data_IF_440478444800
#
_entry.id   IF_440478444800
#
_cell.length_a   1.000
_cell.length_b   1.000
_cell.length_c   1.000
_cell.angle_alpha   90.00
_cell.angle_beta   90.00
_cell.angle_gamma   90.00
#
_symmetry.space_group_name_H-M   'P 1'
#
loop_
_entity.id
_entity.type
_entity.pdbx_description
1 polymer ?
#
# COMPACT_ATOMS: atom_id res chain seq x y z
N UNK A 1 -29.77 -73.82 2.33
CA UNK A 1 -28.19 -74.19 2.85
C UNK A 1 -27.14 -74.14 1.59
N UNK A 2 -25.89 -73.19 1.16
CA UNK A 2 -25.50 -71.97 1.83
C UNK A 2 -25.28 -70.31 0.78
N UNK A 3 -25.80 -69.90 0.89
CA UNK A 3 -25.86 -68.50 -0.08
C UNK A 3 -24.24 -67.95 0.23
N UNK A 4 -23.02 -68.08 -1.02
CA UNK A 4 -21.66 -67.51 -0.90
C UNK A 4 -21.89 -66.36 -1.60
N UNK A 5 -21.95 -65.15 -0.10
CA UNK A 5 -21.21 -63.39 -0.63
C UNK A 5 -19.92 -63.61 -0.78
N UNK A 6 -19.63 -63.40 -2.01
CA UNK A 6 -18.03 -62.82 -2.41
C UNK A 6 -18.27 -61.31 -2.68
N UNK A 7 -17.81 -60.52 -1.03
CA UNK A 7 -17.11 -59.70 -0.92
C UNK A 7 -15.92 -59.47 -1.32
N UNK A 8 -15.94 -58.18 -3.01
CA UNK A 8 -15.11 -57.73 -3.60
C UNK A 8 -14.56 -56.43 -2.72
N UNK A 9 -13.73 -56.68 -2.12
CA UNK A 9 -13.09 -55.18 -1.43
C UNK A 9 -12.41 -54.51 -2.57
N UNK A 10 -12.98 -53.42 -2.84
CA UNK A 10 -12.22 -51.90 -4.01
C UNK A 10 -11.24 -51.63 -2.98
N UNK A 11 -9.82 -52.15 -2.99
CA UNK A 11 -9.32 -50.60 -2.51
C UNK A 11 -9.57 -49.53 -3.55
N UNK A 12 -9.85 -48.02 -2.70
CA UNK A 12 -9.95 -47.32 -3.40
C UNK A 12 -8.25 -46.70 -2.93
N UNK A 13 -7.40 -46.62 -4.35
CA UNK A 13 -6.11 -45.92 -4.55
C UNK A 13 -6.23 -44.55 -4.58
N UNK A 14 -6.62 -43.47 -3.25
CA UNK A 14 -6.54 -42.29 -3.24
C UNK A 14 -5.25 -41.90 -3.72
N UNK A 15 -4.57 -41.22 -5.25
CA UNK A 15 -4.22 -40.82 -5.95
C UNK A 15 -3.96 -39.40 -5.10
N UNK A 16 -2.87 -39.41 -4.08
CA UNK A 16 -2.63 -37.72 -3.61
C UNK A 16 -2.08 -37.09 -4.84
N UNK A 17 -2.22 -36.28 -5.73
CA UNK A 17 -2.55 -35.36 -6.66
C UNK A 17 -1.11 -34.78 -5.43
N UNK A 18 0.32 -35.09 -6.06
CA UNK A 18 1.21 -34.38 -5.71
C UNK A 18 1.20 -33.28 -6.88
N UNK A 19 1.28 -31.97 -6.67
CA UNK A 19 1.35 -30.75 -7.51
C UNK A 19 2.84 -31.19 -7.35
N UNK A 20 3.39 -30.74 -8.47
CA UNK A 20 4.78 -30.93 -8.82
C UNK A 20 5.10 -29.54 -8.53
N UNK A 21 6.39 -29.82 -8.01
CA UNK A 21 7.45 -28.09 -7.77
C UNK A 21 6.91 -27.52 -9.20
N UNK A 22 6.41 -26.35 -8.85
CA UNK A 22 6.12 -25.17 -10.26
C UNK A 22 7.96 -24.96 -10.29
N UNK A 23 8.34 -25.57 -11.79
CA UNK A 23 9.19 -25.17 -12.20
C UNK A 23 8.91 -24.33 -13.38
N UNK A 24 8.87 -22.84 -13.19
CA UNK A 24 9.17 -21.80 -13.92
C UNK A 24 10.40 -21.47 -14.28
N UNK A 25 10.77 -21.47 -15.34
CA UNK A 25 12.25 -21.49 -15.91
C UNK A 25 12.39 -19.52 -15.66
N UNK A 26 10.96 -18.67 -15.71
CA UNK A 26 11.40 -17.13 -15.66
C UNK A 26 11.92 -16.55 -14.39
N UNK A 27 11.76 -17.75 -13.12
CA UNK A 27 12.17 -17.57 -11.56
C UNK A 27 13.79 -17.87 -11.77
N UNK A 28 13.84 -18.74 -12.26
CA UNK A 28 15.37 -18.78 -12.47
C UNK A 28 16.47 -17.73 -13.04
N UNK A 29 15.80 -16.78 -14.04
CA UNK A 29 16.19 -15.30 -14.59
C UNK A 29 15.90 -14.09 -14.04
N UNK A 30 15.36 -14.22 -12.79
CA UNK A 30 15.14 -13.18 -11.58
C UNK A 30 16.44 -13.02 -10.87
N UNK A 31 17.23 -12.50 -10.82
CA UNK A 31 18.43 -12.26 -9.94
C UNK A 31 17.79 -11.16 -8.73
N UNK A 32 16.80 -11.77 -7.94
CA UNK A 32 16.66 -10.57 -6.95
C UNK A 32 17.53 -10.37 -6.14
N UNK A 33 17.16 -8.57 -6.35
CA UNK A 33 17.89 -7.41 -5.52
C UNK A 33 18.16 -7.52 -4.35
N UNK A 34 19.02 -7.69 -3.21
CA UNK A 34 18.93 -7.54 -2.14
C UNK A 34 17.73 -6.45 -1.26
N UNK A 35 17.55 -5.41 -2.38
CA UNK A 35 16.60 -4.68 -1.62
C UNK A 35 14.91 -5.08 -2.37
N UNK A 36 14.62 -5.82 -3.40
CA UNK A 36 13.91 -6.37 -3.27
C UNK A 36 13.20 -7.71 -2.48
N UNK A 37 14.01 -8.37 -1.94
CA UNK A 37 14.22 -9.24 -1.37
C UNK A 37 13.41 -8.36 0.27
N UNK A 38 14.24 -7.54 0.61
CA UNK A 38 14.21 -6.24 1.87
C UNK A 38 12.88 -5.77 1.86
N UNK A 39 12.01 -5.42 0.63
CA UNK A 39 10.76 -4.89 0.14
C UNK A 39 9.88 -6.32 0.98
N UNK A 40 9.72 -7.30 0.48
CA UNK A 40 9.17 -7.83 0.92
C UNK A 40 9.37 -8.72 1.89
N UNK A 41 10.26 -8.73 2.35
CA UNK A 41 10.32 -9.12 4.17
C UNK A 41 9.66 -7.57 5.15
N UNK A 42 9.87 -6.55 4.50
CA UNK A 42 9.12 -5.38 4.97
C UNK A 42 7.93 -5.34 4.74
N UNK A 43 7.12 -5.86 3.90
CA UNK A 43 5.67 -6.04 3.34
C UNK A 43 5.28 -7.49 4.83
N UNK A 44 5.94 -8.51 4.62
CA UNK A 44 5.47 -9.59 5.27
C UNK A 44 5.57 -9.02 6.87
N UNK A 45 6.27 -8.30 7.40
CA UNK A 45 6.33 -7.83 8.82
C UNK A 45 5.19 -6.61 9.24
N UNK A 46 5.05 -5.77 7.73
CA UNK A 46 3.99 -5.14 7.88
C UNK A 46 2.68 -6.01 8.49
N UNK A 47 2.09 -6.68 7.12
CA UNK A 47 1.23 -7.54 7.52
C UNK A 47 0.86 -7.97 8.37
N UNK A 48 2.08 -8.68 9.17
CA UNK A 48 1.78 -9.23 11.00
C UNK A 48 1.68 -7.88 11.97
N UNK A 49 1.88 -7.16 11.69
CA UNK A 49 1.27 -6.01 12.63
C UNK A 49 3.29 -5.78 13.46
N UNK A 50 4.33 -6.25 12.60
CA UNK A 50 5.46 -5.99 13.00
C UNK A 50 6.09 -4.97 12.66
N UNK A 51 5.43 -3.77 13.13
CA UNK A 51 5.69 -2.24 12.03
C UNK A 51 7.57 -1.88 12.46
N UNK A 52 7.84 -2.26 13.59
CA UNK A 52 9.30 -1.43 13.94
C UNK A 52 10.29 -2.32 12.68
N UNK A 53 9.98 -3.94 12.56
CA UNK A 53 10.91 -4.47 11.59
C UNK A 53 10.42 -4.66 9.85
N UNK A 54 9.70 -3.88 9.66
CA UNK A 54 8.88 -3.51 8.60
C UNK A 54 9.56 -2.00 8.09
N UNK A 55 9.71 -0.82 9.01
CA UNK A 55 10.26 0.46 9.16
C UNK A 55 12.00 -0.16 8.36
N UNK A 56 12.67 -1.15 9.35
CA UNK A 56 13.84 -1.38 9.51
C UNK A 56 14.08 -1.72 7.92
N UNK A 57 13.46 -2.91 7.65
CA UNK A 57 13.60 -3.59 5.68
C UNK A 57 13.51 -1.81 5.23
N UNK A 58 12.20 -1.22 4.99
CA UNK A 58 12.12 -0.14 3.56
C UNK A 58 13.45 1.04 4.12
N UNK A 59 13.47 0.93 5.48
CA UNK A 59 14.94 2.52 5.43
C UNK A 59 16.54 2.05 4.59
N UNK A 60 16.35 0.62 4.89
CA UNK A 60 17.17 0.15 4.35
C UNK A 60 17.41 -0.03 2.84
N UNK A 61 15.89 0.11 2.27
CA UNK A 61 15.92 0.20 0.64
C UNK A 61 15.94 1.74 0.36
N UNK A 62 16.04 2.91 1.12
CA UNK A 62 15.57 3.97 1.32
C UNK A 62 17.20 4.45 1.11
N UNK A 63 18.25 3.86 2.18
CA UNK A 63 19.25 4.19 2.02
C UNK A 63 20.53 3.48 0.80
N UNK A 64 19.70 2.21 0.47
CA UNK A 64 20.85 1.86 -0.73
C UNK A 64 20.79 2.89 -1.97
N UNK A 65 22.06 2.30 -2.61
CA UNK A 65 22.22 3.01 -4.03
C UNK A 65 21.09 2.57 -4.97
N UNK A 66 20.78 3.31 -6.00
CA UNK A 66 19.98 2.72 -7.21
C UNK A 66 21.15 2.22 -7.94
N UNK A 67 21.11 0.90 -8.39
CA UNK A 67 21.65 -0.01 -9.46
C UNK A 67 21.02 -0.59 -10.17
N UNK A 68 19.90 -0.86 -10.47
CA UNK A 68 19.36 -1.31 -11.59
C UNK A 68 18.11 -0.72 -11.81
N UNK A 69 17.41 -0.90 -12.92
CA UNK A 69 16.08 -0.23 -13.55
C UNK A 69 15.03 -0.59 -12.85
N UNK A 70 14.19 -0.05 -11.92
CA UNK A 70 12.77 -0.27 -11.06
C UNK A 70 13.14 -0.07 -9.33
N UNK A 71 14.88 -0.27 -9.15
CA UNK A 71 15.28 0.47 -7.88
C UNK A 71 14.39 1.69 -7.47
N UNK A 72 14.35 2.73 -7.78
CA UNK A 72 13.85 4.21 -8.08
C UNK A 72 12.28 3.98 -7.49
N UNK A 73 11.62 3.01 -8.17
CA UNK A 73 10.50 2.69 -7.87
C UNK A 73 9.90 2.27 -6.45
N UNK A 74 10.95 0.91 -6.18
CA UNK A 74 10.84 0.40 -4.69
C UNK A 74 10.91 0.98 -3.66
N UNK A 75 12.35 2.15 -3.99
CA UNK A 75 12.41 3.08 -3.10
C UNK A 75 11.39 4.02 -2.86
N UNK A 76 10.47 4.64 -3.71
CA UNK A 76 9.51 5.23 -3.53
C UNK A 76 8.41 4.70 -2.70
N UNK A 77 7.96 3.65 -2.91
CA UNK A 77 7.27 2.79 -2.77
C UNK A 77 7.46 2.62 -0.75
N UNK A 78 9.04 2.30 -0.69
CA UNK A 78 9.42 1.91 0.32
C UNK A 78 9.21 3.58 1.73
N UNK A 79 9.67 4.40 0.97
CA UNK A 79 9.63 5.77 1.27
C UNK A 79 8.52 6.33 2.11
N UNK A 80 7.11 6.30 0.93
CA UNK A 80 6.07 6.17 0.79
C UNK A 80 5.48 6.08 1.97
N UNK A 81 5.60 4.07 2.49
CA UNK A 81 5.30 3.64 3.12
C UNK A 81 5.82 3.92 4.88
N UNK A 82 7.17 4.10 5.00
CA UNK A 82 7.59 4.61 5.95
C UNK A 82 7.17 5.80 6.62
N UNK A 83 6.96 6.58 5.46
CA UNK A 83 6.29 8.24 5.43
C UNK A 83 4.80 7.86 6.59
N UNK A 84 3.94 7.27 5.91
CA UNK A 84 2.67 7.13 6.40
C UNK A 84 3.18 6.38 7.85
N UNK A 85 3.79 5.47 8.12
CA UNK A 85 3.80 5.27 9.65
C UNK A 85 4.54 5.73 10.30
N UNK A 86 5.46 7.03 9.97
CA UNK A 86 5.92 8.08 10.99
C UNK A 86 5.09 9.06 11.34
N UNK A 87 3.92 9.16 10.26
CA UNK A 87 2.90 9.95 10.61
C UNK A 87 2.00 9.29 11.69
N UNK A 88 1.74 8.11 12.11
CA UNK A 88 1.13 7.58 12.60
C UNK A 88 1.63 7.06 14.17
N UNK A 89 3.25 7.52 14.19
CA UNK A 89 4.18 6.58 14.99
C UNK A 89 4.32 4.95 15.31
N UNK A 90 3.81 4.00 14.01
CA UNK A 90 3.79 2.73 14.12
C UNK A 90 5.32 1.82 13.90
N UNK A 91 5.66 1.48 15.41
CA UNK A 91 7.46 1.00 14.68
C UNK A 91 8.45 2.15 14.32
N UNK A 92 8.20 2.98 14.48
CA UNK A 92 9.09 4.66 14.47
C UNK A 92 8.96 5.51 15.02
N UNK A 93 9.25 6.76 15.86
CA UNK A 93 8.99 7.71 16.39
C UNK A 93 8.06 8.51 15.66
N UNK A 94 6.99 8.79 16.09
CA UNK A 94 6.15 9.60 15.32
C UNK A 94 6.75 11.35 15.40
N UNK A 95 6.10 11.29 13.81
CA UNK A 95 6.62 12.50 13.59
C UNK A 95 5.28 13.28 12.23
N UNK A 96 4.28 13.47 12.07
CA UNK A 96 4.05 14.30 11.48
C UNK A 96 3.79 15.66 10.69
N UNK A 97 4.81 16.35 11.69
CA UNK A 97 5.40 17.39 9.92
C UNK A 97 6.67 17.20 9.16
N UNK A 98 7.24 15.85 10.02
CA UNK A 98 8.46 15.31 8.35
C UNK A 98 7.36 14.35 7.44
N UNK A 99 6.02 13.89 8.06
CA UNK A 99 5.62 12.76 7.04
C UNK A 99 4.90 13.95 5.84
N UNK A 100 4.36 14.99 7.03
CA UNK A 100 3.87 15.98 5.84
C UNK A 100 4.30 16.51 5.00
N UNK A 101 5.29 17.21 5.49
CA UNK A 101 6.49 18.08 4.56
C UNK A 101 7.11 16.73 3.37
N UNK A 102 7.48 15.37 3.67
CA UNK A 102 7.65 14.75 2.43
C UNK A 102 6.56 14.29 1.44
N UNK A 103 5.17 14.30 1.85
CA UNK A 103 4.12 14.21 1.02
C UNK A 103 4.04 15.45 0.24
N UNK A 104 4.33 16.76 0.71
CA UNK A 104 4.51 18.01 0.04
C UNK A 104 5.80 18.05 -1.22
N UNK A 105 6.46 17.06 -0.98
CA UNK A 105 7.45 17.11 -1.45
C UNK A 105 7.50 15.79 -3.15
N UNK A 106 6.69 15.21 -2.54
CA UNK A 106 6.38 13.99 -3.33
C UNK A 106 5.39 14.74 -4.04
N UNK A 107 4.47 15.64 -4.07
CA UNK A 107 3.45 16.07 -4.89
C UNK A 107 4.09 17.00 -5.98
N UNK A 108 5.54 17.43 -6.19
CA UNK A 108 6.28 17.82 -6.71
C UNK A 108 6.68 16.73 -7.99
N UNK A 109 6.65 15.63 -7.98
CA UNK A 109 6.56 14.53 -8.52
C UNK A 109 5.48 14.22 -9.19
N UNK A 110 4.12 14.74 -8.91
CA UNK A 110 2.70 14.24 -9.44
C UNK A 110 2.25 13.48 -8.90
N UNK A 111 2.45 12.81 -7.48
CA UNK A 111 2.15 11.49 -6.31
C UNK A 111 0.69 11.69 -6.28
N UNK A 112 -0.33 11.25 -6.79
CA UNK A 112 -1.27 10.95 -6.20
C UNK A 112 -1.78 10.81 -4.35
N UNK A 113 -1.11 9.73 -4.50
CA UNK A 113 -1.10 9.48 -3.05
C UNK A 113 -0.54 10.31 -1.94
N UNK A 114 0.37 10.68 -2.61
CA UNK A 114 0.79 12.16 -1.26
C UNK A 114 -0.29 13.24 -1.31
N UNK A 115 -1.37 13.29 -2.24
CA UNK A 115 -2.03 14.52 -2.60
C UNK A 115 -2.86 13.77 -1.47
N UNK A 116 -3.59 12.83 -1.59
CA UNK A 116 -4.45 11.50 -0.94
C UNK A 116 -4.03 11.93 0.59
N UNK A 117 -2.92 11.34 1.04
CA UNK A 117 -2.34 11.97 2.27
C UNK A 117 -2.48 13.44 2.89
N UNK A 118 -2.25 13.89 1.89
CA UNK A 118 -2.32 15.42 2.69
C UNK A 118 -3.41 16.21 2.99
N UNK A 119 -4.62 15.27 2.05
CA UNK A 119 -6.06 15.56 2.28
C UNK A 119 -6.58 14.95 3.73
N UNK A 120 -5.97 13.84 3.88
CA UNK A 120 -6.26 13.06 4.90
C UNK A 120 -5.11 13.89 6.54
N UNK A 121 -4.05 14.11 6.39
CA UNK A 121 -3.83 15.01 7.27
C UNK A 121 -4.56 16.08 7.69
N UNK A 122 -4.53 17.11 6.95
CA UNK A 122 -5.28 18.57 7.07
C UNK A 122 -6.69 17.63 7.48
N UNK A 123 -7.11 17.17 7.27
CA UNK A 123 -8.48 16.38 8.18
C UNK A 123 -8.60 15.86 9.76
N UNK A 124 -6.95 15.41 9.60
CA UNK A 124 -6.94 14.68 11.06
C UNK A 124 -6.79 15.88 11.96
N UNK A 125 -7.90 16.16 13.48
CA UNK A 125 -7.46 16.99 14.96
C UNK A 125 -5.95 17.00 15.47
N UNK A 126 -5.56 15.91 15.04
CA UNK A 126 -4.16 15.68 15.79
C UNK A 126 -2.96 16.52 14.99
N UNK A 127 -3.29 17.00 13.89
CA UNK A 127 -2.66 17.67 12.92
C UNK A 127 -3.11 19.02 13.15
N UNK A 128 -2.30 20.14 13.43
CA UNK A 128 -2.15 21.40 13.18
C UNK A 128 -3.67 21.73 13.59
N UNK A 129 -4.86 21.32 14.39
CA UNK A 129 -6.05 21.77 14.74
C UNK A 129 -6.88 21.16 13.54
N UNK A 130 -6.85 20.84 12.82
CA UNK A 130 -7.57 20.55 11.94
C UNK A 130 -7.92 21.56 10.75
N UNK A 131 -7.51 21.93 9.34
CA UNK A 131 -7.56 22.28 8.66
C UNK A 131 -9.09 21.78 7.15
N UNK A 132 -10.32 21.96 7.73
CA UNK A 132 -11.15 21.32 6.51
C UNK A 132 -10.89 22.19 5.34
N UNK A 133 -10.83 23.43 4.83
CA UNK A 133 -10.57 23.77 3.75
C UNK A 133 -8.96 23.21 2.82
N UNK A 134 -8.07 23.14 3.49
CA UNK A 134 -6.87 23.02 3.46
C UNK A 134 -7.52 21.43 2.75
N UNK A 135 -7.69 20.57 3.58
CA UNK A 135 -7.99 19.30 3.05
C UNK A 135 -9.01 19.06 1.96
N UNK A 136 -10.25 19.72 2.23
CA UNK A 136 -10.63 19.85 0.59
C UNK A 136 -9.75 19.87 -0.24
N UNK A 137 -9.05 21.23 -0.76
CA UNK A 137 -8.40 21.44 -1.38
C UNK A 137 -7.34 20.49 -2.18
N UNK A 138 -6.88 19.51 -0.87
CA UNK A 138 -5.71 18.89 -1.27
C UNK A 138 -6.53 17.37 -1.98
N UNK A 139 -7.78 17.07 -1.69
CA UNK A 139 -8.69 16.20 -2.36
C UNK A 139 -8.63 16.40 -3.61
N UNK A 140 -9.68 17.57 -3.82
CA UNK A 140 -9.95 18.43 -5.64
C UNK A 140 -8.67 18.47 -5.85
N UNK A 141 -7.27 18.48 -5.54
CA UNK A 141 -6.35 18.63 -6.56
C UNK A 141 -6.23 17.62 -7.42
N UNK A 142 -6.69 15.97 -6.71
CA UNK A 142 -6.41 14.83 -7.79
C UNK A 142 -6.95 14.87 -8.90
N UNK A 143 -8.23 15.25 -8.90
CA UNK A 143 -9.19 15.82 -9.91
C UNK A 143 -8.82 16.95 -11.27
N UNK A 144 -8.01 17.69 -10.90
CA UNK A 144 -7.25 18.45 -11.83
C UNK A 144 -6.24 17.66 -12.48
N UNK A 145 -5.70 16.21 -12.15
CA UNK A 145 -4.30 15.81 -12.49
C UNK A 145 -4.95 14.35 -13.40
N UNK A 146 -6.59 14.13 -12.71
CA UNK A 146 -7.23 13.05 -13.42
C UNK A 146 -8.31 13.54 -14.05
N UNK A 147 -8.26 14.12 -15.43
CA UNK A 147 -9.83 14.63 -16.23
C UNK A 147 -10.03 13.35 -16.59
N UNK A 148 -9.72 11.99 -16.48
CA UNK A 148 -10.62 10.43 -17.14
C UNK A 148 -10.03 9.66 -16.09
N UNK A 149 -11.21 9.33 -15.14
CA UNK A 149 -10.57 8.58 -14.02
C UNK A 149 -10.57 6.89 -14.53
N UNK A 150 -11.49 6.46 -15.56
CA UNK A 150 -11.87 5.64 -16.09
C UNK A 150 -10.39 4.62 -16.96
N UNK A 151 -9.58 5.16 -16.74
CA UNK A 151 -8.57 5.07 -17.45
C UNK A 151 -7.15 4.56 -16.36
N UNK A 152 -7.66 4.76 -15.13
CA UNK A 152 -6.55 4.07 -14.27
C UNK A 152 -6.31 3.07 -14.11
N UNK A 153 -5.16 2.83 -13.61
CA UNK A 153 -5.25 1.54 -12.62
C UNK A 153 -5.70 1.41 -11.46
N UNK A 154 -5.89 0.21 -11.19
CA UNK A 154 -6.68 -0.11 -9.86
C UNK A 154 -6.27 0.54 -8.48
N UNK A 155 -5.09 1.03 -8.30
CA UNK A 155 -4.07 1.60 -7.32
C UNK A 155 -4.38 3.21 -7.52
N UNK A 156 -4.38 3.87 -8.74
CA UNK A 156 -4.82 5.06 -8.66
C UNK A 156 -6.38 5.32 -9.01
N UNK A 157 -6.97 4.46 -9.12
CA UNK A 157 -8.22 4.43 -9.54
C UNK A 157 -8.78 4.49 -7.78
N UNK A 158 -8.20 3.61 -6.80
CA UNK A 158 -8.73 3.71 -5.26
C UNK A 158 -8.05 4.90 -4.55
N UNK A 159 -7.14 5.61 -5.08
CA UNK A 159 -6.78 7.32 -4.97
C UNK A 159 -7.85 8.13 -5.10
N UNK A 160 -8.18 8.12 -6.45
CA UNK A 160 -9.47 8.70 -6.87
C UNK A 160 -10.32 8.73 -5.95
N UNK A 161 -11.08 7.63 -5.44
CA UNK A 161 -12.22 7.51 -5.19
C UNK A 161 -12.12 8.14 -3.53
N UNK A 162 -10.94 7.90 -2.30
CA UNK A 162 -10.97 8.44 -1.33
C UNK A 162 -10.97 9.87 -1.65
N UNK A 163 -10.29 10.14 -2.89
CA UNK A 163 -10.74 11.68 -2.63
C UNK A 163 -11.70 12.58 -2.89
N UNK A 164 -12.47 11.74 -3.67
CA UNK A 164 -14.44 11.82 -4.25
C UNK A 164 -14.87 11.86 -2.88
N UNK A 165 -14.73 10.78 -1.72
CA UNK A 165 -15.65 10.31 -0.67
C UNK A 165 -14.83 11.71 0.24
N UNK A 166 -13.79 11.42 0.53
CA UNK A 166 -13.30 12.54 1.48
C UNK A 166 -13.75 13.79 1.12
N UNK A 167 -13.47 14.46 -0.41
CA UNK A 167 -14.04 15.87 -0.87
C UNK A 167 -15.90 15.76 -0.49
N UNK A 168 -16.97 15.24 -0.64
CA UNK A 168 -17.87 14.70 -0.40
C UNK A 168 -18.45 15.45 0.93
N UNK A 169 -17.45 14.31 1.52
CA UNK A 169 -17.86 14.51 3.34
C UNK A 169 -17.15 15.83 3.59
N UNK A 170 -16.46 16.42 3.02
CA UNK A 170 -15.91 17.53 3.52
C UNK A 170 -16.69 18.38 3.43
N UNK A 171 -17.38 18.93 2.16
CA UNK A 171 -18.56 19.59 1.50
C UNK A 171 -19.80 19.88 2.53
N UNK A 172 -20.04 18.49 2.62
CA UNK A 172 -21.38 18.65 3.81
C UNK A 172 -20.94 19.06 5.41
N UNK A 173 -19.65 18.67 5.68
CA UNK A 173 -19.41 19.39 6.90
C UNK A 173 -19.26 20.99 6.88
N UNK A 174 -18.93 21.35 5.85
CA UNK A 174 -18.53 22.77 5.57
C UNK A 174 -19.33 23.22 5.34
N UNK A 175 -20.72 23.09 4.36
CA UNK A 175 -22.60 23.52 4.23
C UNK A 175 -22.85 23.58 5.58
N UNK A 176 -22.89 22.53 6.50
CA UNK A 176 -23.16 22.49 7.67
C UNK A 176 -22.94 23.75 8.91
N UNK A 177 -21.87 24.08 8.67
CA UNK A 177 -21.51 25.22 9.51
C UNK A 177 -21.91 26.67 9.05
N UNK A 178 -22.00 26.65 7.79
CA UNK A 178 -22.95 28.05 7.28
C UNK A 178 -23.92 28.38 7.60
N UNK A 179 -24.81 27.03 8.10
CA UNK A 179 -26.25 27.20 8.73
C UNK A 179 -26.25 27.92 10.24
#
# INVERSE_FOLDING_TARGET
>A
MKLRFLFALTVIFSSSAFAEKCKLEYLTKLEYTDIECQFYLGTAAYRNQVYSAAVAHWKYIIESPVKYEGDSEIKSSALSTVTFLTYHGLGVKKDREKAVSHWKDAVKSGDLEARRHLGFAYFDANFRGKNLVEALGWYESIFLLVPNPEVLDESDQAVFNDAVEGSLKLKEILSDRQQ
#
